data_IF_025302854121
#
_entry.id   IF_025302854121
#
_cell.length_a   1.000
_cell.length_b   1.000
_cell.length_c   1.000
_cell.angle_alpha   90.00
_cell.angle_beta   90.00
_cell.angle_gamma   90.00
#
_symmetry.space_group_name_H-M   'P 1'
#
loop_
_entity.id
_entity.type
_entity.pdbx_description
1 polymer ?
#
# COMPACT_ATOMS: atom_id res chain seq x y z
N UNK A 1 -4.59 -6.58 -3.50
CA UNK A 1 -4.92 -7.12 -2.04
C UNK A 1 -5.94 -6.95 -1.31
N UNK A 2 -6.35 -6.17 -1.01
CA UNK A 2 -7.82 -6.04 -0.07
C UNK A 2 -9.04 -6.00 -0.71
N UNK A 3 -9.42 -6.26 -1.94
CA UNK A 3 -10.56 -7.12 -2.91
C UNK A 3 -10.49 -9.06 -2.70
N UNK A 4 -9.38 -9.21 -2.68
CA UNK A 4 -9.49 -11.18 -2.61
C UNK A 4 -9.92 -11.20 -1.49
N UNK A 5 -10.63 -12.44 -1.42
CA UNK A 5 -10.83 -13.01 -0.37
C UNK A 5 -10.34 -13.47 0.88
N UNK A 6 -10.55 -13.78 1.97
CA UNK A 6 -9.90 -14.31 2.97
C UNK A 6 -9.57 -13.24 4.03
N UNK A 7 -8.41 -13.55 4.61
CA UNK A 7 -7.89 -12.91 5.88
C UNK A 7 -6.64 -12.22 5.19
N UNK A 8 -6.25 -10.88 5.33
CA UNK A 8 -5.55 -9.61 5.04
C UNK A 8 -4.68 -9.62 6.00
N UNK A 9 -3.19 -9.19 6.21
CA UNK A 9 -2.14 -8.79 6.84
C UNK A 9 -2.15 -7.73 6.43
N UNK A 10 -1.76 -6.43 6.88
CA UNK A 10 -1.56 -5.42 7.04
C UNK A 10 0.11 -4.93 7.56
N UNK A 11 1.13 -5.03 6.53
CA UNK A 11 2.31 -4.64 7.64
C UNK A 11 2.40 -3.05 7.90
N UNK A 12 3.16 -3.02 9.07
CA UNK A 12 3.21 -1.50 9.62
C UNK A 12 3.97 -0.96 8.86
N UNK A 13 3.45 0.34 8.46
CA UNK A 13 3.59 1.56 7.59
C UNK A 13 3.34 1.27 5.88
N UNK A 14 2.99 -0.24 5.73
CA UNK A 14 2.55 -0.37 4.52
C UNK A 14 0.97 0.66 3.93
N UNK A 15 0.60 0.75 4.97
CA UNK A 15 -0.66 1.53 4.72
C UNK A 15 -0.70 2.93 4.71
N UNK A 16 0.75 3.64 5.12
CA UNK A 16 1.51 4.94 4.53
C UNK A 16 2.22 4.90 3.31
N UNK A 17 2.14 3.91 2.53
CA UNK A 17 3.05 3.28 1.26
C UNK A 17 4.16 3.98 2.08
N UNK A 18 5.26 3.59 2.53
CA UNK A 18 6.53 3.61 3.29
C UNK A 18 7.38 2.86 2.17
N UNK A 19 8.47 3.65 1.88
CA UNK A 19 9.28 2.54 1.07
C UNK A 19 10.27 2.05 1.83
N UNK A 20 11.57 0.84 0.66
CA UNK A 20 12.43 0.51 1.50
C UNK A 20 13.87 1.32 1.87
N UNK A 21 13.87 1.64 3.25
CA UNK A 21 15.05 2.17 3.28
C UNK A 21 16.37 1.71 3.08
N UNK A 22 17.06 2.54 2.15
CA UNK A 22 18.78 1.99 2.02
C UNK A 22 19.34 2.54 3.48
N UNK A 23 19.65 1.38 4.01
CA UNK A 23 20.39 1.87 5.34
C UNK A 23 21.98 1.92 5.11
N UNK A 24 22.93 2.75 5.49
CA UNK A 24 24.28 2.40 5.89
C UNK A 24 24.69 1.08 6.41
N UNK A 25 26.01 0.37 6.03
CA UNK A 25 26.02 -0.75 6.88
C UNK A 25 26.15 -1.03 8.06
N UNK A 26 26.96 0.33 8.94
CA UNK A 26 27.44 0.39 9.84
C UNK A 26 26.27 0.92 10.94
N UNK A 27 25.12 1.00 10.30
CA UNK A 27 23.33 1.31 11.39
C UNK A 27 22.77 0.21 11.41
N UNK A 28 22.78 -1.19 10.60
CA UNK A 28 22.42 -2.18 10.42
C UNK A 28 22.39 -3.24 11.65
N UNK A 29 21.40 -3.81 12.49
CA UNK A 29 20.95 -4.22 13.78
C UNK A 29 20.23 -5.98 13.57
N UNK A 30 20.00 -6.19 12.75
CA UNK A 30 19.74 -7.46 11.96
C UNK A 30 20.85 -8.28 12.30
N UNK A 31 21.19 -9.66 13.13
CA UNK A 31 22.08 -10.36 13.36
C UNK A 31 22.22 -11.36 12.08
N UNK A 32 21.10 -11.53 10.93
CA UNK A 32 22.11 -11.93 9.71
C UNK A 32 22.97 -11.12 8.51
N UNK A 33 23.45 -9.90 9.23
CA UNK A 33 24.65 -9.35 8.72
C UNK A 33 25.78 -9.97 9.29
N UNK A 34 25.93 -9.61 10.57
CA UNK A 34 26.97 -10.78 11.37
C UNK A 34 27.24 -12.11 11.12
N UNK A 35 25.85 -12.62 10.84
CA UNK A 35 26.35 -14.42 10.58
C UNK A 35 26.72 -14.57 9.31
N UNK A 36 26.27 -13.73 8.34
CA UNK A 36 26.68 -13.97 6.80
C UNK A 36 28.38 -13.72 6.56
N UNK A 37 28.89 -13.18 7.51
CA UNK A 37 29.82 -12.13 7.20
C UNK A 37 29.85 -11.39 6.23
N UNK A 38 28.90 -10.31 6.51
CA UNK A 38 28.59 -9.24 5.90
C UNK A 38 28.43 -8.89 4.57
N UNK A 39 27.46 -10.11 4.18
CA UNK A 39 27.17 -10.84 2.59
C UNK A 39 25.28 -10.41 2.50
N UNK A 40 24.94 -10.27 3.46
CA UNK A 40 23.47 -10.22 3.34
C UNK A 40 23.27 -9.28 4.44
N UNK A 41 21.86 -8.72 4.04
CA UNK A 41 21.79 -7.51 5.31
C UNK A 41 21.02 -7.35 5.46
N UNK A 42 20.26 -8.68 5.73
CA UNK A 42 18.81 -8.96 6.77
C UNK A 42 17.60 -7.83 6.48
N UNK A 43 17.18 -7.66 7.14
CA UNK A 43 15.52 -7.16 7.23
C UNK A 43 15.35 -5.79 8.09
N UNK A 44 16.43 -5.19 7.83
CA UNK A 44 16.38 -3.78 8.71
C UNK A 44 15.84 -2.58 7.86
N UNK A 45 15.79 -2.75 6.74
CA UNK A 45 15.23 -1.78 5.51
C UNK A 45 14.01 -1.64 6.02
N UNK A 46 12.79 -2.94 6.44
CA UNK A 46 11.05 -2.48 6.37
C UNK A 46 11.48 -2.47 8.04
N UNK A 47 12.29 -2.18 9.09
CA UNK A 47 11.86 -1.96 10.50
C UNK A 47 12.47 -0.28 11.05
N UNK A 48 12.56 0.52 9.96
CA UNK A 48 12.78 1.59 10.22
C UNK A 48 11.67 2.23 11.11
N UNK A 49 11.49 2.78 12.33
CA UNK A 49 10.54 3.50 13.01
C UNK A 49 9.47 4.09 12.27
N UNK A 50 8.53 4.20 12.80
CA UNK A 50 7.43 4.59 12.27
C UNK A 50 6.84 6.31 12.27
N UNK A 51 6.90 7.07 11.19
CA UNK A 51 6.71 8.46 11.19
C UNK A 51 5.05 8.71 11.50
N UNK A 52 5.08 9.09 12.59
CA UNK A 52 4.01 9.55 13.36
C UNK A 52 3.30 11.04 12.88
N UNK A 53 4.49 12.32 12.81
CA UNK A 53 3.94 13.54 12.94
C UNK A 53 5.18 14.12 12.58
N UNK A 54 5.31 15.84 12.40
CA UNK A 54 6.52 16.50 11.86
C UNK A 54 7.00 16.62 10.90
N UNK A 55 7.76 17.69 10.73
CA UNK A 55 9.02 17.50 9.37
C UNK A 55 9.80 17.08 9.02
N UNK A 56 10.72 16.32 10.81
CA UNK A 56 12.14 15.84 10.63
C UNK A 56 11.87 14.79 11.36
N UNK A 57 12.96 13.97 11.71
CA UNK A 57 12.75 12.87 12.33
C UNK A 57 13.45 12.96 13.50
N UNK A 58 12.99 12.24 14.15
CA UNK A 58 12.39 10.82 14.19
C UNK A 58 10.69 10.93 13.91
N UNK A 59 10.45 12.09 13.58
CA UNK A 59 8.90 12.64 13.49
C UNK A 59 7.68 11.87 13.81
N UNK A 60 8.22 12.50 15.86
CA UNK A 60 7.56 12.00 16.91
C UNK A 60 7.30 10.18 17.05
N UNK A 61 8.31 9.52 16.71
CA UNK A 61 8.52 8.38 17.24
C UNK A 61 9.08 8.36 18.66
N UNK A 62 10.21 9.07 18.65
CA UNK A 62 10.73 9.11 20.02
C UNK A 62 11.17 10.77 20.64
N UNK A 63 11.06 11.03 21.82
CA UNK A 63 11.98 11.49 22.47
C UNK A 63 13.11 12.01 22.11
N UNK A 64 13.88 11.22 21.55
CA UNK A 64 15.38 11.21 21.58
C UNK A 64 15.65 10.95 19.33
N UNK A 65 16.05 12.19 19.61
CA UNK A 65 16.64 12.22 18.01
C UNK A 65 16.54 11.41 17.47
N UNK A 66 17.89 10.23 17.84
CA UNK A 66 18.75 9.24 17.00
C UNK A 66 17.91 8.23 17.15
N UNK A 67 17.33 7.13 17.10
CA UNK A 67 16.61 6.02 17.16
C UNK A 67 17.73 4.73 16.73
N UNK A 68 17.39 3.74 16.96
CA UNK A 68 18.17 2.30 16.88
C UNK A 68 18.11 2.36 15.36
N UNK A 69 17.34 2.34 14.52
CA UNK A 69 17.60 2.57 13.07
C UNK A 69 17.60 3.98 12.45
N UNK A 70 18.01 4.66 11.76
CA UNK A 70 17.68 6.30 11.52
C UNK A 70 16.77 6.30 10.29
N UNK A 71 16.13 7.44 9.95
CA UNK A 71 14.90 7.48 9.16
C UNK A 71 15.25 8.84 8.03
N UNK A 72 14.92 8.34 7.10
CA UNK A 72 14.67 9.29 6.16
C UNK A 72 14.60 10.71 6.28
N UNK A 73 14.95 11.60 6.08
CA UNK A 73 15.15 13.34 5.77
C UNK A 73 13.61 13.73 5.10
N UNK A 74 13.10 12.74 4.11
CA UNK A 74 12.03 13.42 3.24
C UNK A 74 10.35 12.24 3.51
N UNK A 75 10.39 12.08 5.26
CA UNK A 75 9.33 10.73 5.29
C UNK A 75 7.43 11.79 6.00
N UNK A 76 8.42 13.35 6.18
CA UNK A 76 7.96 14.28 6.73
C UNK A 76 5.80 14.11 5.83
N UNK A 77 5.73 14.14 5.03
CA UNK A 77 4.56 13.90 3.76
C UNK A 77 4.15 12.50 3.87
N UNK A 78 5.03 11.41 4.48
CA UNK A 78 4.63 9.85 4.87
C UNK A 78 4.20 9.87 6.15
N UNK A 79 4.22 10.77 7.31
CA UNK A 79 3.73 10.82 8.74
C UNK A 79 2.14 10.34 8.87
N UNK A 80 1.89 9.44 9.87
CA UNK A 80 0.42 9.42 10.03
C UNK A 80 -0.48 10.31 10.23
N UNK A 81 0.18 11.70 10.84
CA UNK A 81 -0.29 13.25 10.87
C UNK A 81 -0.96 13.87 9.30
N UNK A 82 0.15 13.24 8.64
CA UNK A 82 0.43 14.46 7.11
C UNK A 82 -0.97 13.41 6.27
N UNK A 83 -0.97 12.07 6.42
CA UNK A 83 -1.63 11.43 5.93
C UNK A 83 -3.32 11.17 6.22
N UNK A 84 -3.37 11.31 7.72
CA UNK A 84 -4.34 11.15 8.38
C UNK A 84 -5.56 12.63 7.86
N UNK A 85 -4.67 14.15 7.33
CA UNK A 85 -5.46 14.84 7.03
C UNK A 85 -5.66 15.41 5.71
N UNK A 86 -5.01 14.56 4.88
CA UNK A 86 -5.06 14.22 3.35
C UNK A 86 -6.19 12.83 2.97
N UNK A 87 -7.25 13.20 2.65
CA UNK A 87 -8.28 12.30 2.21
C UNK A 87 -7.70 11.74 1.06
N UNK A 88 -6.52 12.39 0.18
CA UNK A 88 -6.38 11.47 -1.09
C UNK A 88 -5.41 10.79 -0.71
N UNK A 89 -4.56 10.56 0.41
CA UNK A 89 -3.70 9.59 1.14
C UNK A 89 -3.72 8.19 0.74
N UNK A 90 -2.27 7.33 0.37
CA UNK A 90 -2.57 6.33 1.17
C UNK A 90 -3.01 5.36 2.66
N UNK A 91 -2.74 6.34 3.39
CA UNK A 91 -3.65 5.80 4.55
C UNK A 91 -5.36 6.11 4.09
N UNK A 92 -5.85 6.98 3.81
CA UNK A 92 -6.96 6.85 3.60
C UNK A 92 -7.89 6.07 2.69
N UNK A 93 -6.94 5.80 1.53
CA UNK A 93 -7.46 4.42 1.02
C UNK A 93 -7.26 3.22 1.36
N UNK A 94 -6.19 2.72 2.24
CA UNK A 94 -6.64 1.77 3.38
C UNK A 94 -8.04 1.47 4.18
N UNK A 95 -8.02 3.00 5.22
CA UNK A 95 -9.32 3.43 5.38
C UNK A 95 -10.47 2.79 4.95
N UNK A 96 -10.62 3.48 3.70
CA UNK A 96 -11.99 3.12 3.26
C UNK A 96 -12.19 1.94 2.33
N UNK A 97 -11.20 1.11 1.94
CA UNK A 97 -10.96 -0.13 1.58
C UNK A 97 -11.20 -1.27 2.45
N UNK A 98 -10.59 -0.92 3.63
CA UNK A 98 -10.78 -2.10 5.02
C UNK A 98 -12.31 -1.26 5.46
N UNK A 99 -13.01 -0.58 5.25
CA UNK A 99 -14.68 -0.34 5.78
C UNK A 99 -15.59 -0.48 4.50
N UNK A 100 -15.40 -0.59 3.30
CA UNK A 100 -15.73 -1.47 2.24
C UNK A 100 -15.67 -2.89 2.26
N UNK A 101 -15.01 -3.25 2.56
CA UNK A 101 -14.64 -4.54 2.75
C UNK A 101 -15.11 -5.25 4.03
N UNK A 102 -15.26 -4.48 5.12
CA UNK A 102 -16.56 -5.07 6.48
C UNK A 102 -17.56 -5.14 5.95
N UNK A 103 -18.38 -4.01 5.51
CA UNK A 103 -19.91 -4.50 5.29
C UNK A 103 -19.75 -5.69 4.16
N UNK A 104 -18.76 -6.37 3.68
CA UNK A 104 -19.00 -7.40 2.79
C UNK A 104 -19.40 -8.78 3.50
N UNK A 105 -20.59 -8.98 3.24
CA UNK A 105 -21.10 -10.89 4.34
C UNK A 105 -20.18 -11.64 3.85
N UNK A 106 -19.62 -12.06 3.00
CA UNK A 106 -19.14 -13.16 2.20
C UNK A 106 -17.40 -12.26 1.50
N UNK A 107 -16.67 -12.93 2.84
CA UNK A 107 -14.85 -12.90 1.78
C UNK A 107 -14.88 -14.25 1.46
N UNK A 108 -15.45 -14.45 0.58
CA UNK A 108 -15.68 -15.91 -0.44
C UNK A 108 -14.56 -16.65 -0.11
N UNK A 109 -14.97 -17.57 -0.70
CA UNK A 109 -13.46 -18.42 -0.84
C UNK A 109 -12.88 -18.74 -2.32
N UNK A 110 -13.33 -17.71 -2.96
CA UNK A 110 -12.79 -18.19 -4.72
C UNK A 110 -13.15 -16.50 -5.48
N UNK A 111 -12.48 -16.39 -6.42
CA UNK A 111 -12.41 -15.40 -7.08
C UNK A 111 -12.69 -15.68 -8.81
N UNK A 112 -13.46 -15.32 -9.56
CA UNK A 112 -13.45 -15.77 -11.01
C UNK A 112 -12.52 -14.32 -11.65
N UNK A 113 -11.39 -15.11 -12.25
CA UNK A 113 -10.44 -14.38 -13.33
C UNK A 113 -11.40 -13.97 -14.28
N UNK A 114 -10.95 -12.75 -14.56
CA UNK A 114 -11.43 -12.45 -16.01
C UNK A 114 -10.58 -11.80 -16.95
N UNK A 115 -11.09 -12.09 -18.52
CA UNK A 115 -9.93 -12.17 -19.57
C UNK A 115 -9.60 -10.63 -19.76
N UNK A 116 -8.46 -10.26 -19.59
CA UNK A 116 -7.33 -8.63 -19.87
C UNK A 116 -6.73 -8.95 -20.64
N UNK A 117 -6.62 -7.82 -21.46
CA UNK A 117 -5.62 -7.52 -22.19
C UNK A 117 -3.98 -7.54 -21.45
N UNK A 118 -2.70 -7.80 -21.72
CA UNK A 118 -1.46 -7.99 -20.87
C UNK A 118 -1.11 -6.75 -20.55
N UNK A 119 -0.90 -6.50 -19.00
CA UNK A 119 -0.77 -6.06 -17.99
C UNK A 119 -1.70 -5.28 -17.44
N UNK A 120 -2.66 -5.97 -17.75
CA UNK A 120 -4.51 -5.46 -16.85
C UNK A 120 -4.26 -6.99 -16.26
N UNK A 121 -5.35 -6.80 -14.63
CA UNK A 121 -5.32 -7.94 -14.07
C UNK A 121 -6.68 -7.63 -13.46
N UNK A 122 -7.78 -8.63 -13.84
CA UNK A 122 -9.14 -8.35 -13.72
C UNK A 122 -9.53 -9.72 -12.66
N UNK A 123 -10.20 -9.90 -11.86
CA UNK A 123 -11.01 -10.58 -11.23
C UNK A 123 -12.53 -10.22 -10.61
N UNK A 124 -13.66 -10.93 -10.67
CA UNK A 124 -14.31 -10.88 -9.80
C UNK A 124 -14.76 -11.91 -8.44
N UNK A 125 -15.79 -11.17 -7.50
CA UNK A 125 -15.54 -11.95 -6.08
C UNK A 125 -17.34 -12.24 -6.11
N UNK A 126 -17.58 -13.23 -5.15
CA UNK A 126 -18.57 -14.02 -5.63
C UNK A 126 -19.91 -13.42 -5.31
N UNK A 127 -19.36 -12.13 -4.11
CA UNK A 127 -20.54 -11.09 -3.89
C UNK A 127 -20.86 -9.77 -5.43
N UNK A 128 -20.29 -10.52 -6.47
CA UNK A 128 -20.41 -9.24 -7.81
C UNK A 128 -19.18 -8.48 -7.50
N UNK A 129 -18.01 -8.18 -6.48
CA UNK A 129 -17.52 -6.91 -6.65
C UNK A 129 -16.46 -7.40 -7.89
N UNK A 130 -16.06 -6.49 -9.09
CA UNK A 130 -14.52 -6.73 -9.84
C UNK A 130 -13.83 -6.01 -9.00
N UNK A 131 -12.70 -6.17 -8.80
CA UNK A 131 -11.15 -5.77 -8.74
C UNK A 131 -10.53 -5.56 -10.05
N UNK A 132 -10.39 -4.69 -10.42
CA UNK A 132 -9.07 -4.67 -12.32
C UNK A 132 -7.82 -3.54 -11.46
N UNK A 133 -7.18 -4.21 -11.89
CA UNK A 133 -5.46 -3.78 -11.72
C UNK A 133 -4.99 -3.05 -12.97
N UNK A 134 -4.54 -1.95 -13.22
CA UNK A 134 -3.72 -1.75 -14.11
C UNK A 134 -1.99 -2.04 -13.92
N UNK A 135 -1.30 -3.17 -14.05
CA UNK A 135 0.07 -3.45 -13.76
C UNK A 135 0.91 -3.23 -14.97
N UNK A 136 0.35 -2.81 -15.71
CA UNK A 136 0.91 -2.38 -17.33
C UNK A 136 1.48 -0.74 -17.23
N UNK A 137 2.14 -0.53 -18.28
CA UNK A 137 2.65 0.83 -18.45
C UNK A 137 2.19 1.75 -19.31
N UNK A 138 1.21 1.17 -19.29
CA UNK A 138 -0.39 2.42 -20.19
C UNK A 138 -1.15 2.54 -19.81
N UNK A 139 -1.76 3.42 -20.20
CA UNK A 139 -3.60 3.64 -19.64
C UNK A 139 -4.27 3.46 -20.09
N UNK A 140 -5.37 2.76 -19.74
CA UNK A 140 -6.24 2.12 -20.07
C UNK A 140 -7.78 2.96 -20.08
N UNK A 141 -8.67 2.94 -21.15
CA UNK A 141 -9.70 3.27 -20.35
C UNK A 141 -10.79 2.39 -19.38
N UNK A 142 -11.28 3.30 -18.40
CA UNK A 142 -11.86 2.73 -17.47
C UNK A 142 -13.56 1.84 -18.11
N UNK A 143 -13.54 0.71 -17.71
CA UNK A 143 -14.98 -0.13 -17.93
C UNK A 143 -16.04 0.28 -17.25
N UNK A 144 -17.09 0.31 -18.60
CA UNK A 144 -18.50 0.75 -17.75
C UNK A 144 -18.74 -0.34 -16.27
N UNK A 145 -19.81 0.09 -15.61
CA UNK A 145 -19.94 0.06 -13.99
C UNK A 145 -19.39 1.03 -13.17
N UNK A 146 -20.20 0.86 -11.99
CA UNK A 146 -20.06 1.69 -11.25
C UNK A 146 -18.19 1.64 -10.10
N UNK A 147 -18.07 2.49 -10.29
CA UNK A 147 -16.82 2.52 -9.49
C UNK A 147 -16.87 2.89 -7.55
N UNK A 148 -16.67 1.89 -6.92
CA UNK A 148 -16.81 2.43 -5.88
C UNK A 148 -15.56 2.56 -5.05
N UNK A 149 -14.30 2.20 -5.35
CA UNK A 149 -12.99 2.44 -4.89
C UNK A 149 -11.98 2.77 -6.04
N UNK A 150 -11.18 3.72 -5.89
CA UNK A 150 -10.08 4.00 -6.74
C UNK A 150 -8.76 3.92 -5.78
N UNK A 151 -7.66 3.66 -6.45
CA UNK A 151 -6.31 4.07 -5.62
C UNK A 151 -5.71 5.06 -5.98
N UNK A 152 -6.22 5.90 -7.35
CA UNK A 152 -5.71 7.09 -8.25
C UNK A 152 -6.21 7.73 -8.72
N UNK A 153 -6.41 9.06 -9.09
CA UNK A 153 -7.17 9.54 -10.16
C UNK A 153 -7.27 9.40 -11.12
N UNK A 154 -8.95 9.64 -11.92
CA UNK A 154 -9.27 8.57 -13.09
C UNK A 154 -9.47 10.06 -14.17
N UNK A 155 -8.61 10.76 -14.41
CA UNK A 155 -8.61 11.48 -15.35
C UNK A 155 -9.77 11.22 -16.68
N UNK A 156 -10.29 11.65 -17.21
CA UNK A 156 -11.17 11.68 -17.93
C UNK A 156 -11.91 9.98 -18.30
N UNK A 157 -12.01 9.47 -17.42
CA UNK A 157 -12.62 8.43 -17.36
C UNK A 157 -11.16 7.22 -17.66
N UNK A 158 -10.28 7.21 -17.37
CA UNK A 158 -9.21 7.10 -17.58
C UNK A 158 -7.85 6.21 -16.84
N UNK A 159 -7.39 5.09 -16.67
CA UNK A 159 -7.23 4.31 -15.56
C UNK A 159 -5.26 4.39 -15.49
N UNK A 160 -4.55 4.85 -15.14
CA UNK A 160 -3.44 5.46 -14.93
C UNK A 160 -2.61 3.55 -14.71
N UNK A 161 -1.15 3.61 -15.46
CA UNK A 161 0.03 2.69 -14.88
C UNK A 161 -0.44 2.79 -12.67
N UNK A 162 -0.04 1.57 -12.08
CA UNK A 162 -0.14 1.53 -11.16
C UNK A 162 -1.51 1.90 -10.03
N UNK A 163 -2.54 1.36 -10.72
CA UNK A 163 -4.07 2.38 -10.24
C UNK A 163 -4.97 0.98 -9.83
N UNK A 164 -5.31 0.56 -8.90
CA UNK A 164 -6.66 0.13 -8.80
C UNK A 164 -8.31 0.24 -8.89
N UNK A 165 -9.12 -0.33 -9.43
CA UNK A 165 -10.14 -0.52 -9.44
C UNK A 165 -11.27 -1.42 -8.93
N UNK A 166 -12.28 -1.10 -8.02
CA UNK A 166 -13.26 -1.47 -7.32
C UNK A 166 -14.20 -1.49 -8.21
N UNK A 167 -15.13 -1.96 -8.47
CA UNK A 167 -16.35 -2.07 -10.10
C UNK A 167 -17.70 -2.83 -9.43
N UNK A 168 -18.52 -2.26 -9.13
CA UNK A 168 -19.86 -2.95 -9.44
C UNK A 168 -20.57 -2.34 -10.70
N UNK A 169 -21.80 -4.31 -11.13
CA UNK A 169 -22.54 -4.25 -11.85
C UNK A 169 -23.89 -4.29 -11.32
N UNK A 170 -24.89 -3.46 -11.80
CA UNK A 170 -26.25 -3.81 -11.86
C UNK A 170 -26.71 -4.87 -12.45
#
# INVERSE_FOLDING_TARGET
>A
MLALPGAVFVYNGEELGLPNVELPDNVLQDPVWERSGHTERGRDSCRVPLPWSGDAAPYGFSSITQTWLPMPDDWGPLTVAAQSADPESTLSLFRRAIELRRGRTVLGRSVRWLPTAPGLLAFQCEDGLVCLLNAGSTTVDVPAGRVVLASGPLPDGRMSPDTALWLTYD
#
